data_IF_808951647445
#
_entry.id   IF_808951647445
#
_cell.length_a   1.000
_cell.length_b   1.000
_cell.length_c   1.000
_cell.angle_alpha   90.00
_cell.angle_beta   90.00
_cell.angle_gamma   90.00
#
_symmetry.space_group_name_H-M   'P 1'
#
loop_
_entity.id
_entity.type
_entity.pdbx_description
1 polymer ?
#
# COMPACT_ATOMS: atom_id res chain seq x y z
N UNK A 1 7.55 53.66 -52.89
CA UNK A 1 8.08 52.10 -52.39
C UNK A 1 8.01 52.18 -50.94
N UNK A 2 8.01 53.19 -50.20
CA UNK A 2 8.10 52.85 -48.90
C UNK A 2 6.69 52.40 -47.57
N UNK A 3 5.44 52.90 -48.76
CA UNK A 3 4.10 52.00 -48.27
C UNK A 3 4.24 50.55 -48.77
N UNK A 4 4.95 49.91 -49.58
CA UNK A 4 4.95 48.50 -49.42
C UNK A 4 5.96 48.11 -48.43
N UNK A 5 6.85 48.45 -48.11
CA UNK A 5 7.92 47.70 -47.35
C UNK A 5 7.43 47.97 -45.62
N UNK A 6 6.19 48.58 -45.23
CA UNK A 6 5.69 48.67 -44.20
C UNK A 6 4.58 48.01 -44.30
N UNK A 7 3.80 47.42 -45.10
CA UNK A 7 3.09 46.87 -45.03
C UNK A 7 3.46 45.36 -44.58
N UNK A 8 4.45 45.27 -45.24
CA UNK A 8 5.52 43.85 -45.48
C UNK A 8 5.74 43.03 -44.14
N UNK A 9 5.88 44.42 -43.38
CA UNK A 9 6.87 44.25 -42.11
C UNK A 9 5.48 43.98 -40.83
N UNK A 10 4.98 44.77 -41.28
CA UNK A 10 3.61 44.65 -40.31
C UNK A 10 3.02 43.10 -40.69
N UNK A 11 2.91 42.64 -41.63
CA UNK A 11 2.24 41.27 -41.71
C UNK A 11 3.11 40.44 -41.40
N UNK A 12 4.39 40.24 -41.51
CA UNK A 12 5.62 39.04 -41.22
C UNK A 12 5.53 39.73 -39.12
N UNK A 13 5.25 40.93 -38.52
CA UNK A 13 4.87 41.17 -37.12
C UNK A 13 3.97 40.59 -36.78
N UNK A 14 2.43 40.37 -37.45
CA UNK A 14 2.14 39.64 -36.92
C UNK A 14 1.75 38.19 -37.51
N UNK A 15 1.91 37.72 -38.10
CA UNK A 15 2.76 36.12 -38.37
C UNK A 15 4.09 35.73 -37.10
N UNK A 16 4.59 36.75 -36.79
CA UNK A 16 5.86 36.22 -35.63
C UNK A 16 5.10 36.57 -34.32
N UNK A 17 3.79 37.17 -33.81
CA UNK A 17 3.27 37.09 -32.93
C UNK A 17 2.20 35.99 -33.13
N UNK A 18 1.57 36.01 -34.05
CA UNK A 18 1.04 34.59 -33.89
C UNK A 18 1.59 33.17 -33.24
N UNK A 19 2.46 32.89 -34.52
CA UNK A 19 3.65 31.79 -34.34
C UNK A 19 4.17 32.07 -32.24
N UNK A 20 4.38 32.70 -31.91
CA UNK A 20 4.91 32.88 -30.51
C UNK A 20 3.63 32.35 -29.60
N UNK A 21 2.39 33.66 -30.14
CA UNK A 21 1.35 32.71 -28.94
C UNK A 21 1.16 31.07 -29.13
N UNK A 22 1.29 31.04 -30.22
CA UNK A 22 0.57 29.25 -30.63
C UNK A 22 1.86 28.11 -29.82
N UNK A 23 3.04 28.71 -30.07
CA UNK A 23 4.19 27.56 -29.09
C UNK A 23 3.98 28.40 -27.69
N UNK A 24 3.72 29.03 -27.21
CA UNK A 24 2.88 29.56 -25.99
C UNK A 24 2.11 28.65 -25.11
N UNK A 25 0.69 28.51 -26.02
CA UNK A 25 0.01 27.71 -25.65
C UNK A 25 0.23 25.92 -25.36
N UNK A 26 1.16 25.53 -26.64
CA UNK A 26 1.22 24.77 -26.69
C UNK A 26 2.21 23.92 -25.38
N UNK A 27 3.34 24.76 -25.04
CA UNK A 27 4.10 24.59 -24.18
C UNK A 27 3.21 24.33 -22.74
N UNK A 28 1.88 25.34 -22.30
CA UNK A 28 1.46 25.80 -21.63
C UNK A 28 0.59 24.22 -21.84
N UNK A 29 0.15 23.83 -22.34
CA UNK A 29 -0.68 22.85 -22.89
C UNK A 29 -0.22 21.27 -22.14
N UNK A 30 1.24 21.36 -22.44
CA UNK A 30 1.73 19.91 -22.14
C UNK A 30 2.49 20.03 -20.70
N UNK A 31 2.69 21.69 -20.22
CA UNK A 31 2.97 21.71 -18.69
C UNK A 31 1.53 21.47 -18.09
N UNK A 32 0.32 21.93 -18.36
CA UNK A 32 -0.84 21.60 -17.44
C UNK A 32 -0.83 19.37 -17.46
N UNK A 33 -0.16 18.95 -18.62
CA UNK A 33 -1.00 18.07 -19.05
C UNK A 33 0.27 17.12 -18.33
N UNK A 34 1.53 17.37 -17.92
CA UNK A 34 2.32 17.04 -16.80
C UNK A 34 2.19 17.59 -15.73
N UNK A 35 1.40 18.29 -15.21
CA UNK A 35 0.97 18.75 -13.68
C UNK A 35 0.44 17.55 -13.09
N UNK A 36 -1.06 17.73 -14.21
CA UNK A 36 -2.00 16.82 -14.07
C UNK A 36 -1.66 15.60 -13.66
N UNK A 37 -0.41 14.69 -14.50
CA UNK A 37 0.28 13.56 -14.47
C UNK A 37 0.87 13.52 -13.22
N UNK A 38 1.24 14.47 -13.03
CA UNK A 38 2.11 14.30 -11.57
C UNK A 38 0.94 14.60 -10.51
N UNK A 39 -0.04 15.52 -10.46
CA UNK A 39 -1.29 15.41 -9.24
C UNK A 39 -1.70 13.94 -9.25
N UNK A 40 -2.08 13.27 -10.37
CA UNK A 40 -2.56 11.90 -10.05
C UNK A 40 -1.80 10.54 -9.47
N UNK A 41 -0.48 10.68 -9.78
CA UNK A 41 0.91 10.33 -9.19
C UNK A 41 0.45 10.38 -7.55
N UNK A 42 0.85 11.51 -7.07
CA UNK A 42 0.79 12.15 -5.74
C UNK A 42 -0.16 11.85 -5.08
N UNK A 43 -1.27 11.96 -5.83
CA UNK A 43 -2.95 11.49 -4.99
C UNK A 43 -2.89 9.58 -4.81
N UNK A 44 -2.34 8.78 -6.13
CA UNK A 44 -2.27 7.60 -5.61
C UNK A 44 -1.07 7.16 -4.38
N UNK A 45 -0.20 7.45 -4.31
CA UNK A 45 0.83 7.56 -3.66
C UNK A 45 0.30 8.48 -1.96
N UNK A 46 -0.39 9.18 -1.71
CA UNK A 46 -1.27 9.75 -0.49
C UNK A 46 -2.69 8.30 -0.48
N UNK A 47 -2.96 8.21 -1.07
CA UNK A 47 -4.20 7.02 -0.76
C UNK A 47 -3.45 5.19 -0.66
N UNK A 48 -2.28 4.93 -0.77
CA UNK A 48 -1.33 4.00 -0.88
C UNK A 48 -0.77 3.75 0.12
N UNK A 49 -0.46 5.38 0.84
CA UNK A 49 0.46 5.60 2.51
C UNK A 49 -1.19 5.62 3.51
N UNK A 50 -2.30 5.79 3.14
CA UNK A 50 -3.50 6.03 3.64
C UNK A 50 -3.94 4.54 4.28
N UNK A 51 -4.21 4.07 3.16
CA UNK A 51 -4.02 2.26 3.22
C UNK A 51 -3.08 1.58 4.26
N UNK A 52 -1.60 1.40 4.06
CA UNK A 52 -0.80 1.61 4.19
C UNK A 52 -1.12 1.93 6.40
N UNK A 53 -1.23 2.86 6.66
CA UNK A 53 -1.53 3.51 7.88
C UNK A 53 -2.90 2.95 8.73
N UNK A 54 -3.54 2.65 7.66
CA UNK A 54 -5.10 1.80 8.34
C UNK A 54 -4.83 0.69 8.85
N UNK A 55 -3.74 -0.11 7.96
CA UNK A 55 -3.46 -1.67 8.40
C UNK A 55 -2.56 -1.95 9.80
N UNK A 56 -3.62 -3.01 10.04
CA UNK A 56 -2.73 -3.66 11.63
C UNK A 56 -1.60 -4.41 10.95
N UNK A 57 -0.20 -3.93 11.53
CA UNK A 57 0.96 -5.07 11.29
C UNK A 57 1.91 -6.02 11.94
N UNK A 58 1.50 -7.20 11.03
CA UNK A 58 2.43 -8.48 11.75
C UNK A 58 3.58 -8.71 11.37
N UNK A 59 4.12 -9.70 11.82
CA UNK A 59 5.58 -10.09 11.24
C UNK A 59 5.32 -11.49 11.53
N UNK A 60 6.13 -12.20 10.80
CA UNK A 60 6.10 -13.87 10.90
C UNK A 60 7.72 -13.94 12.04
N UNK A 61 7.12 -14.24 13.01
CA UNK A 61 8.16 -14.94 14.13
C UNK A 61 9.74 -15.21 13.30
N UNK A 62 10.92 -14.57 13.78
CA UNK A 62 12.15 -15.57 13.90
C UNK A 62 12.54 -16.88 14.70
N UNK A 63 12.14 -17.83 13.80
CA UNK A 63 12.02 -19.29 14.73
C UNK A 63 13.33 -19.98 14.14
N UNK A 64 13.95 -19.59 13.40
CA UNK A 64 15.32 -20.36 13.41
C UNK A 64 15.60 -21.46 11.75
N UNK A 65 14.00 -21.50 11.54
CA UNK A 65 13.49 -22.38 10.36
C UNK A 65 12.77 -21.56 9.28
N UNK A 66 14.04 -21.32 8.00
CA UNK A 66 13.58 -20.97 6.79
C UNK A 66 12.49 -21.23 6.10
N UNK A 67 11.81 -22.35 6.85
CA UNK A 67 10.58 -23.11 5.52
C UNK A 67 9.31 -22.91 6.53
N UNK A 68 9.50 -22.24 7.88
CA UNK A 68 8.17 -21.08 8.21
C UNK A 68 8.06 -19.72 7.86
N UNK A 69 7.19 -19.48 7.36
CA UNK A 69 6.56 -18.45 6.36
C UNK A 69 5.29 -17.70 6.54
N UNK A 70 4.90 -18.17 7.71
CA UNK A 70 3.51 -17.75 8.28
C UNK A 70 3.31 -17.49 9.60
N UNK A 71 2.15 -16.84 10.09
CA UNK A 71 1.22 -16.57 11.11
C UNK A 71 0.21 -16.38 11.37
N UNK A 72 -0.12 -17.03 12.63
CA UNK A 72 -1.91 -17.22 13.13
C UNK A 72 -2.22 -15.76 13.05
N UNK A 73 -3.54 -15.46 12.63
CA UNK A 73 -4.07 -14.43 13.22
C UNK A 73 -5.41 -14.66 13.39
N UNK A 74 -6.07 -13.78 14.56
CA UNK A 74 -7.34 -13.93 14.71
C UNK A 74 -8.02 -12.07 14.39
N UNK A 75 -9.26 -12.59 13.89
CA UNK A 75 -9.97 -11.94 13.79
C UNK A 75 -11.23 -11.37 14.84
N UNK A 76 -11.10 -10.23 15.23
CA UNK A 76 -11.81 -10.39 16.59
C UNK A 76 -13.43 -9.04 16.67
N UNK A 77 -14.80 -9.24 16.59
CA UNK A 77 -15.47 -8.52 16.22
C UNK A 77 -16.42 -8.59 17.64
N UNK A 78 -16.34 -9.36 18.49
CA UNK A 78 -17.03 -9.65 19.39
C UNK A 78 -17.18 -8.55 20.22
N UNK A 79 -16.88 -7.77 20.22
CA UNK A 79 -16.78 -6.72 20.98
C UNK A 79 -18.65 -5.18 20.29
N UNK A 80 -18.95 -5.58 18.65
CA UNK A 80 -20.16 -5.45 18.23
C UNK A 80 -21.38 -5.63 19.42
N UNK A 81 -21.80 -4.50 19.10
CA UNK A 81 -23.39 -4.65 20.05
C UNK A 81 -24.46 -4.00 19.23
N UNK A 82 -25.61 -4.67 19.45
CA UNK A 82 -27.02 -3.74 19.03
C UNK A 82 -27.66 -2.51 20.11
N UNK A 83 -28.10 -1.62 19.62
CA UNK A 83 -28.58 -0.27 20.40
C UNK A 83 -29.88 -0.87 21.57
N UNK A 84 -30.59 -1.66 20.69
CA UNK A 84 -32.08 -2.82 21.38
C UNK A 84 -31.35 -3.18 22.35
N UNK A 85 -30.40 -3.63 22.36
CA UNK A 85 -29.79 -5.32 22.76
C UNK A 85 -29.94 -6.19 22.25
N UNK A 86 -30.49 -6.52 21.18
CA UNK A 86 -31.41 -7.92 20.55
C UNK A 86 -29.87 -8.67 20.00
N UNK A 87 -30.40 -10.27 19.81
CA UNK A 87 -29.18 -11.12 19.37
C UNK A 87 -28.59 -10.61 18.00
N UNK A 88 -27.50 -10.42 17.79
CA UNK A 88 -26.49 -10.22 16.45
C UNK A 88 -25.99 -11.46 16.15
N UNK A 89 -25.95 -11.67 14.79
CA UNK A 89 -25.16 -12.59 14.29
C UNK A 89 -23.64 -11.71 13.47
N UNK A 90 -22.79 -12.39 13.40
CA UNK A 90 -21.35 -12.04 12.64
C UNK A 90 -21.08 -13.12 11.10
N UNK A 91 -20.56 -12.12 10.40
CA UNK A 91 -20.39 -12.71 9.12
C UNK A 91 -18.83 -12.18 8.48
N UNK A 92 -17.69 -12.95 8.60
CA UNK A 92 -16.39 -12.60 8.08
C UNK A 92 -16.09 -12.92 7.08
N UNK A 93 -15.95 -12.38 5.96
CA UNK A 93 -15.45 -12.47 4.97
C UNK A 93 -14.09 -11.89 4.17
N UNK A 94 -13.41 -12.65 3.52
CA UNK A 94 -12.11 -11.76 2.86
C UNK A 94 -12.58 -11.45 1.67
N UNK A 95 -12.35 -9.87 1.55
CA UNK A 95 -12.27 -9.22 0.87
C UNK A 95 -11.18 -9.01 -0.48
N UNK A 96 -9.91 -8.81 -0.05
CA UNK A 96 -8.68 -8.55 -0.52
C UNK A 96 -7.52 -9.54 -0.08
N UNK A 97 -6.26 -10.02 -0.74
CA UNK A 97 -5.06 -10.34 -0.47
C UNK A 97 -5.38 -11.53 -0.79
N UNK A 98 -4.17 -12.84 -0.88
CA UNK A 98 -4.28 -13.74 -1.19
C UNK A 98 -5.20 -15.04 -0.33
N UNK A 99 -5.28 -15.65 -0.81
CA UNK A 99 -6.66 -16.60 -0.49
C UNK A 99 -6.42 -17.01 1.15
N UNK A 100 -6.90 -17.19 1.77
CA UNK A 100 -7.00 -17.52 2.91
C UNK A 100 -8.34 -18.33 3.56
N UNK A 101 -8.15 -19.39 4.13
CA UNK A 101 -9.54 -20.39 4.90
C UNK A 101 -9.47 -19.56 6.20
N UNK A 102 -10.73 -19.31 6.42
CA UNK A 102 -11.09 -18.63 7.81
C UNK A 102 -11.77 -20.03 8.56
N UNK A 103 -11.28 -19.92 9.91
CA UNK A 103 -11.89 -20.46 10.77
C UNK A 103 -12.68 -19.87 11.57
N UNK A 104 -14.11 -20.43 12.07
CA UNK A 104 -14.92 -19.63 12.90
C UNK A 104 -14.68 -20.69 13.99
N UNK A 105 -13.68 -19.42 15.59
CA UNK A 105 -13.66 -20.58 16.84
C UNK A 105 -14.74 -20.08 17.34
N UNK A 106 -15.24 -18.66 17.20
CA UNK A 106 -16.71 -18.26 18.53
C UNK A 106 -17.30 -17.45 17.99
N UNK A 107 -18.39 -16.70 18.43
CA UNK A 107 -19.40 -15.64 17.59
C UNK A 107 -18.54 -14.16 17.74
N UNK A 108 -18.50 -13.64 16.50
CA UNK A 108 -17.73 -12.81 16.12
C UNK A 108 -16.02 -12.94 16.00
N UNK A 109 -15.76 -14.19 16.16
CA UNK A 109 -13.88 -14.03 16.22
C UNK A 109 -14.15 -15.47 14.82
N UNK A 110 -12.90 -14.65 14.35
CA UNK A 110 -12.27 -16.14 13.29
C UNK A 110 -10.96 -15.99 13.19
N UNK A 111 -10.41 -17.12 12.90
CA UNK A 111 -8.74 -17.02 12.65
C UNK A 111 -8.36 -17.52 11.32
N UNK A 112 -7.14 -17.36 11.10
CA UNK A 112 -6.80 -17.57 9.84
C UNK A 112 -5.08 -17.73 9.62
N UNK A 113 -4.68 -18.73 9.01
CA UNK A 113 -3.37 -18.70 8.74
C UNK A 113 -2.56 -17.90 7.74
N UNK A 114 -1.91 -16.31 7.88
CA UNK A 114 -0.72 -15.47 6.59
C UNK A 114 0.40 -15.79 7.02
N UNK A 115 0.45 -15.97 4.93
CA UNK A 115 1.82 -15.57 4.76
C UNK A 115 2.26 -14.12 4.29
N UNK A 116 3.41 -13.95 4.36
CA UNK A 116 3.56 -12.37 3.98
C UNK A 116 2.48 -12.05 2.76
N UNK A 117 2.30 -10.54 3.38
CA UNK A 117 0.85 -9.98 2.15
C UNK A 117 -0.17 -9.15 2.84
N UNK A 118 -0.63 -8.57 2.50
CA UNK A 118 -1.71 -7.65 2.60
C UNK A 118 -3.02 -8.17 2.67
N UNK A 119 -3.75 -8.38 3.23
CA UNK A 119 -5.55 -8.73 3.45
C UNK A 119 -6.34 -7.57 3.75
N UNK A 120 -7.77 -7.70 3.35
CA UNK A 120 -8.61 -7.27 3.73
C UNK A 120 -10.16 -7.86 4.03
N UNK A 121 -10.37 -7.88 5.34
CA UNK A 121 -12.08 -8.71 5.70
C UNK A 121 -13.49 -7.73 6.16
N UNK A 122 -14.10 -7.95 5.92
CA UNK A 122 -15.30 -7.51 5.95
C UNK A 122 -15.64 -7.89 7.42
N UNK A 123 -16.34 -7.52 8.08
CA UNK A 123 -17.32 -8.19 9.18
C UNK A 123 -18.56 -7.72 8.70
N UNK A 124 -19.86 -8.30 8.80
CA UNK A 124 -20.99 -8.24 8.42
C UNK A 124 -21.51 -8.44 10.05
N UNK A 125 -22.26 -7.24 11.18
CA UNK A 125 -23.31 -7.33 11.69
C UNK A 125 -24.73 -7.85 11.39
N UNK A 126 -25.48 -8.60 11.71
CA UNK A 126 -26.86 -8.80 11.74
C UNK A 126 -27.71 -8.83 12.78
N UNK A 127 -28.88 -7.90 13.09
CA UNK A 127 -29.77 -8.18 14.33
C UNK A 127 -30.61 -9.31 13.88
N UNK A 128 -31.61 -9.73 15.35
CA UNK A 128 -32.56 -10.47 14.55
C UNK A 128 -33.71 -9.67 14.12
N UNK A 129 -33.72 -8.85 13.65
CA UNK A 129 -35.05 -8.01 12.56
C UNK A 129 -34.58 -8.02 11.35
N UNK A 130 -33.07 -8.52 10.89
CA UNK A 130 -32.55 -8.20 9.99
C UNK A 130 -31.80 -7.17 9.36
N UNK A 131 -31.58 -5.79 10.13
CA UNK A 131 -30.98 -4.97 9.92
C UNK A 131 -29.42 -5.38 9.61
N UNK A 132 -28.52 -4.64 9.20
CA UNK A 132 -27.08 -4.84 9.52
C UNK A 132 -26.30 -4.04 9.15
N UNK A 133 -24.73 -4.06 9.87
CA UNK A 133 -23.71 -3.23 9.12
C UNK A 133 -22.26 -3.83 8.77
N UNK A 134 -21.78 -2.91 8.69
CA UNK A 134 -20.63 -3.70 8.44
C UNK A 134 -19.09 -3.20 8.65
N UNK A 135 -18.01 -3.70 8.67
CA UNK A 135 -16.68 -3.10 9.29
C UNK A 135 -15.37 -3.24 8.46
N UNK A 136 -14.52 -2.92 8.00
CA UNK A 136 -13.10 -3.73 7.64
C UNK A 136 -12.58 -3.55 8.34
N UNK A 137 -11.75 -4.79 8.71
CA UNK A 137 -9.98 -5.21 9.32
C UNK A 137 -8.86 -5.69 7.83
N UNK A 138 -8.18 -4.60 7.93
CA UNK A 138 -6.89 -4.14 8.04
C UNK A 138 -5.26 -5.13 8.11
N UNK A 139 -5.20 -6.25 7.53
CA UNK A 139 -3.71 -6.51 7.89
C UNK A 139 -2.64 -6.72 6.81
N UNK A 140 -1.44 -6.22 7.26
CA UNK A 140 -0.42 -6.27 6.45
C UNK A 140 0.73 -7.46 7.66
N UNK A 141 1.32 -8.49 6.68
CA UNK A 141 2.01 -9.56 7.36
C UNK A 141 3.65 -9.11 6.71
N UNK A 142 4.48 -8.75 7.30
CA UNK A 142 5.85 -8.49 7.24
C UNK A 142 6.56 -9.95 6.57
N UNK A 143 7.03 -10.27 5.96
CA UNK A 143 8.48 -11.61 6.25
C UNK A 143 9.20 -11.82 7.57
N UNK A 144 9.48 -13.06 8.00
CA UNK A 144 10.66 -13.01 8.90
C UNK A 144 11.63 -11.74 8.34
N UNK A 145 12.10 -11.42 9.58
CA UNK A 145 13.29 -10.72 9.33
C UNK A 145 14.95 -11.43 9.54
N UNK A 146 15.49 -11.14 8.79
CA UNK A 146 16.76 -12.21 7.97
C UNK A 146 18.10 -11.32 8.61
N UNK A 147 19.02 -10.88 8.82
CA UNK A 147 20.23 -10.59 8.60
C UNK A 147 21.65 -11.15 8.27
N UNK A 148 22.19 -10.92 6.99
CA UNK A 148 23.69 -11.45 6.98
C UNK A 148 24.35 -11.62 7.91
N UNK A 149 24.76 -12.65 8.08
CA UNK A 149 26.33 -13.09 9.17
C UNK A 149 26.73 -12.13 8.81
N UNK A 150 27.52 -11.62 9.92
CA UNK A 150 29.46 -10.74 10.15
C UNK A 150 30.86 -12.04 10.67
N UNK A 151 31.57 -11.60 9.31
CA UNK A 151 32.63 -12.98 9.61
C UNK A 151 33.20 -11.99 9.79
N UNK A 152 34.17 -12.41 11.16
CA UNK A 152 34.95 -12.07 11.90
C UNK A 152 36.36 -13.06 11.64
N UNK A 153 37.79 -12.59 10.84
CA UNK A 153 39.12 -13.88 10.87
C UNK A 153 40.08 -12.87 11.77
N UNK A 154 40.70 -14.21 12.11
CA UNK A 154 41.34 -13.83 13.21
C UNK A 154 42.89 -14.76 12.78
N UNK A 155 44.36 -14.32 12.83
CA UNK A 155 45.29 -14.88 12.36
C UNK A 155 45.97 -14.46 13.43
N UNK A 156 46.77 -15.90 13.45
CA UNK A 156 47.78 -15.96 14.64
C UNK A 156 48.80 -17.31 14.28
N UNK A 157 49.79 -17.10 15.06
CA UNK A 157 51.27 -18.07 14.59
C UNK A 157 50.78 -18.99 16.24
N UNK A 158 51.19 -20.16 16.05
CA UNK A 158 50.97 -21.16 16.72
C UNK A 158 52.56 -21.15 17.16
N UNK A 159 52.51 -21.42 18.56
CA UNK A 159 53.79 -21.46 19.15
C UNK A 159 54.46 -22.60 18.65
N UNK A 160 55.52 -23.07 18.16
CA UNK A 160 56.28 -24.11 18.20
C UNK A 160 56.48 -24.79 19.01
N UNK A 161 56.43 -26.19 19.19
CA UNK A 161 56.57 -27.15 20.23
C UNK A 161 58.42 -27.40 20.11
N UNK A 162 58.74 -26.45 21.34
CA UNK A 162 60.31 -26.10 22.14
C UNK A 162 60.67 -27.48 21.70
N UNK A 163 61.39 -28.30 21.21
CA UNK A 163 62.23 -29.95 20.71
C UNK A 163 63.15 -29.64 22.01
N UNK A 164 62.67 -30.70 23.19
CA UNK A 164 63.50 -31.05 24.36
C UNK A 164 64.80 -31.65 23.45
#
# INVERSE_FOLDING_TARGET
MEKQITAAALVLSIAGLGYLKAQQMERMEVKAEADAASAVIAAEEAAEAEDERSRVHFEVPHDRDASTSNVDIVLDGAASQDAESDSISFSWVQTEGPSVALSEDEPGRSSFRATPGKYTFELTVTDSYGESSSGEARVSVQPEPNSAPEVHISVYSQPGEADE
#
